data_IF_423398812024
#
_entry.id   IF_423398812024
#
_cell.length_a   1.000
_cell.length_b   1.000
_cell.length_c   1.000
_cell.angle_alpha   90.00
_cell.angle_beta   90.00
_cell.angle_gamma   90.00
#
_symmetry.space_group_name_H-M   'P 1'
#
loop_
_entity.id
_entity.type
_entity.pdbx_description
1 polymer ?
#
# COMPACT_ATOMS: atom_id res chain seq x y z
N UNK A 1 -0.61 -0.56 -27.48
CA UNK A 1 -0.49 0.71 -26.55
C UNK A 1 0.87 0.61 -26.24
N UNK A 2 1.82 1.73 -25.80
CA UNK A 2 3.12 1.19 -25.08
C UNK A 2 2.82 0.92 -23.78
N UNK A 3 3.62 -0.11 -22.89
CA UNK A 3 3.14 -0.96 -21.54
C UNK A 3 3.23 0.34 -20.94
N UNK A 4 1.92 0.59 -20.12
CA UNK A 4 2.49 1.90 -19.11
C UNK A 4 3.07 1.00 -17.47
N UNK A 5 3.92 1.30 -17.35
CA UNK A 5 4.75 1.11 -16.35
C UNK A 5 5.31 1.80 -15.09
N UNK A 6 3.67 2.07 -14.47
CA UNK A 6 3.75 2.29 -13.85
C UNK A 6 3.67 1.58 -12.34
N UNK A 7 4.57 1.34 -11.82
CA UNK A 7 5.30 0.57 -10.36
C UNK A 7 4.40 1.44 -9.17
N UNK A 8 3.24 1.63 -9.14
CA UNK A 8 2.66 2.29 -8.11
C UNK A 8 1.88 1.73 -6.82
N UNK A 9 2.06 0.47 -7.12
CA UNK A 9 1.63 -0.95 -6.66
C UNK A 9 2.75 -1.31 -5.93
N UNK A 10 2.81 -1.59 -4.21
CA UNK A 10 3.69 -2.22 -3.26
C UNK A 10 3.11 -3.53 -3.24
N UNK A 11 4.02 -4.60 -3.88
CA UNK A 11 3.85 -5.88 -3.57
C UNK A 11 4.18 -6.20 -2.11
N UNK A 12 2.90 -6.90 -1.43
CA UNK A 12 2.33 -6.81 -0.14
C UNK A 12 3.15 -8.64 0.77
N UNK A 13 3.28 -9.01 -0.08
CA UNK A 13 3.89 -10.37 -0.01
C UNK A 13 5.25 -10.32 1.26
N UNK A 14 5.76 -9.43 1.25
CA UNK A 14 7.20 -9.48 2.17
C UNK A 14 7.07 -8.18 3.10
N UNK A 15 6.53 -8.01 3.85
CA UNK A 15 6.70 -6.44 5.13
C UNK A 15 7.23 -7.06 6.41
N UNK A 16 8.21 -6.06 6.51
CA UNK A 16 8.71 -5.95 7.95
C UNK A 16 8.51 -4.16 8.24
N UNK A 17 7.57 -4.58 9.41
CA UNK A 17 7.56 -2.58 10.13
C UNK A 17 7.67 -2.92 11.40
N UNK A 18 7.50 -1.87 12.18
CA UNK A 18 7.56 -1.99 13.46
C UNK A 18 5.95 -1.88 13.77
N UNK A 19 5.54 -1.92 14.68
CA UNK A 19 3.99 -1.89 15.50
C UNK A 19 3.35 -0.37 15.17
N UNK A 20 2.15 0.09 14.58
CA UNK A 20 1.51 1.81 14.54
C UNK A 20 2.34 2.01 13.32
N UNK A 21 3.32 1.80 12.57
CA UNK A 21 4.14 2.49 11.52
C UNK A 21 2.97 3.26 11.30
N UNK A 22 3.10 4.55 10.79
CA UNK A 22 2.48 5.61 9.90
C UNK A 22 1.98 5.22 8.54
N UNK A 23 2.19 4.48 7.62
CA UNK A 23 2.07 3.69 6.41
C UNK A 23 1.22 2.69 6.61
N UNK A 24 1.43 1.71 7.80
CA UNK A 24 0.24 0.22 7.72
C UNK A 24 -0.99 0.74 8.57
N UNK A 25 -0.58 1.72 9.70
CA UNK A 25 -1.72 2.30 10.12
C UNK A 25 -3.04 3.27 9.12
N UNK A 26 -2.27 3.72 8.72
CA UNK A 26 -3.34 4.52 7.48
C UNK A 26 -4.33 3.40 6.36
N UNK A 27 -3.19 2.20 5.72
CA UNK A 27 -3.44 0.84 5.03
C UNK A 27 -4.78 0.50 5.80
N UNK A 28 -4.18 0.26 7.07
CA UNK A 28 -5.67 -0.57 7.40
C UNK A 28 -6.81 0.05 7.85
N UNK A 29 -6.62 1.51 8.38
CA UNK A 29 -7.67 2.78 8.82
C UNK A 29 -8.78 2.27 7.58
N UNK A 30 -7.81 2.58 6.07
CA UNK A 30 -8.89 2.76 4.76
C UNK A 30 -9.22 1.62 4.46
N UNK A 31 -8.49 0.51 4.24
CA UNK A 31 -9.32 -0.91 3.97
C UNK A 31 -10.61 -1.13 4.70
N UNK A 32 -10.35 -0.58 6.21
CA UNK A 32 -11.21 -1.08 7.64
C UNK A 32 -12.53 -0.10 7.04
N UNK A 33 -12.78 1.11 7.08
CA UNK A 33 -13.22 2.01 5.88
C UNK A 33 -14.11 1.92 5.10
N UNK A 34 -13.10 1.13 4.09
CA UNK A 34 -13.69 1.00 2.89
C UNK A 34 -14.73 -0.47 2.69
N UNK A 35 -14.32 -1.47 3.54
CA UNK A 35 -15.28 -2.52 4.23
C UNK A 35 -16.36 -2.17 4.83
N UNK A 36 -16.30 -1.20 5.83
CA UNK A 36 -17.30 -0.74 6.78
C UNK A 36 -18.45 -0.28 6.06
N UNK A 37 -17.82 0.70 5.25
CA UNK A 37 -18.36 1.59 4.81
C UNK A 37 -19.35 1.15 3.32
N UNK A 38 -18.80 -0.31 2.91
CA UNK A 38 -19.38 -0.39 1.12
C UNK A 38 -18.95 -0.19 0.35
N UNK A 39 -17.48 0.18 0.24
CA UNK A 39 -17.04 1.39 -0.76
C UNK A 39 -17.01 0.37 -2.60
N UNK A 40 -17.90 1.18 -3.57
CA UNK A 40 -17.59 1.00 -4.67
C UNK A 40 -16.40 0.83 -5.91
N UNK A 41 -16.35 0.85 -6.27
CA UNK A 41 -15.35 1.26 -7.52
C UNK A 41 -15.34 2.77 -7.45
N UNK A 42 -16.56 3.23 -7.90
CA UNK A 42 -16.48 4.86 -7.67
C UNK A 42 -16.19 5.42 -6.48
N UNK A 43 -15.94 5.00 -5.54
CA UNK A 43 -15.60 5.22 -4.12
C UNK A 43 -13.87 5.38 -4.32
N UNK A 44 -13.45 4.24 -4.76
CA UNK A 44 -12.21 3.90 -5.26
C UNK A 44 -11.69 4.99 -6.17
N UNK A 45 -12.50 5.00 -7.45
CA UNK A 45 -12.04 6.21 -7.83
C UNK A 45 -11.73 8.25 -7.43
N UNK A 46 -12.68 7.83 -6.55
CA UNK A 46 -12.75 9.45 -5.71
C UNK A 46 -11.87 9.20 -4.65
N UNK A 47 -11.05 8.33 -3.88
CA UNK A 47 -9.52 8.09 -3.39
C UNK A 47 -8.29 8.75 -3.99
N UNK A 48 -8.16 8.16 -5.32
CA UNK A 48 -7.46 9.21 -6.65
C UNK A 48 -7.57 10.38 -6.97
N UNK A 49 -8.08 10.82 -6.75
CA UNK A 49 -8.87 12.45 -7.07
C UNK A 49 -8.09 13.22 -6.60
N UNK A 50 -7.50 14.21 -7.31
CA UNK A 50 -8.12 15.35 -8.71
C UNK A 50 -7.95 14.55 -10.47
N UNK A 51 -6.69 13.71 -10.44
CA UNK A 51 -6.40 13.46 -11.70
C UNK A 51 -6.32 11.93 -11.60
N UNK A 52 -7.42 10.55 -11.62
CA UNK A 52 -6.62 9.51 -11.72
C UNK A 52 -7.07 8.85 -13.01
N UNK A 53 -6.08 7.85 -12.66
CA UNK A 53 -5.75 7.04 -14.27
C UNK A 53 -6.97 6.09 -13.61
N UNK A 54 -7.70 5.81 -14.46
CA UNK A 54 -9.06 4.91 -14.18
C UNK A 54 -8.55 3.45 -14.93
N UNK A 55 -8.10 3.38 -15.92
CA UNK A 55 -7.63 1.72 -17.27
C UNK A 55 -7.44 0.84 -15.58
N UNK A 56 -6.79 1.47 -15.28
CA UNK A 56 -6.04 0.37 -14.47
C UNK A 56 -6.90 0.49 -12.76
N UNK A 57 -7.30 1.18 -12.42
CA UNK A 57 -7.91 0.64 -11.33
C UNK A 57 -9.29 0.03 -11.52
N UNK A 58 -10.15 -0.15 -12.85
CA UNK A 58 -11.02 -0.81 -13.14
C UNK A 58 -10.10 -2.00 -13.58
N UNK A 59 -9.57 -2.07 -14.18
CA UNK A 59 -9.22 -3.50 -14.86
C UNK A 59 -7.85 -4.24 -13.65
N UNK A 60 -7.77 -3.63 -12.58
CA UNK A 60 -7.23 -4.31 -11.57
C UNK A 60 -7.64 -4.22 -10.18
N UNK A 61 -9.06 -4.10 -10.27
CA UNK A 61 -10.23 -3.53 -8.77
C UNK A 61 -9.75 -3.88 -7.56
N UNK A 62 -10.03 -5.33 -7.18
CA UNK A 62 -9.19 -5.95 -6.49
C UNK A 62 -8.05 -5.83 -5.89
N UNK A 63 -7.04 -4.98 -6.26
CA UNK A 63 -5.97 -4.72 -6.37
C UNK A 63 -5.91 -3.91 -5.32
N UNK A 64 -6.80 -2.74 -5.23
CA UNK A 64 -7.17 -1.59 -4.81
C UNK A 64 -8.27 -1.36 -4.07
N UNK A 65 -8.91 -2.70 -2.95
CA UNK A 65 -9.59 -2.77 -2.88
C UNK A 65 -8.82 -3.08 -1.31
N UNK A 66 -8.00 -4.22 -1.33
CA UNK A 66 -6.98 -4.52 -0.13
C UNK A 66 -5.70 -5.56 -0.57
N UNK A 67 -6.09 -5.45 -1.77
CA UNK A 67 -4.23 -5.88 -2.28
C UNK A 67 -2.84 -4.94 -2.23
N UNK A 68 -1.88 -5.22 -3.40
CA UNK A 68 -0.48 -4.45 -3.39
C UNK A 68 -0.74 -2.98 -3.69
N UNK A 69 -2.17 -2.53 -4.66
CA UNK A 69 -2.53 -1.07 -4.88
C UNK A 69 -2.54 -0.57 -4.08
N UNK A 70 -3.45 -0.63 -3.16
CA UNK A 70 -3.94 0.03 -1.61
C UNK A 70 -3.00 0.51 -0.76
N UNK A 71 -1.93 -0.62 -0.54
CA UNK A 71 -0.93 -0.26 0.43
C UNK A 71 -0.60 0.83 -0.71
N UNK A 72 0.47 0.29 -1.78
CA UNK A 72 1.34 1.27 -2.62
C UNK A 72 0.42 2.98 -2.36
N UNK A 73 -0.79 2.72 -2.24
CA UNK A 73 -1.57 4.59 -2.26
C UNK A 73 -1.62 5.30 -1.32
N UNK A 74 -1.64 4.23 0.03
CA UNK A 74 -1.83 4.84 1.49
C UNK A 74 -0.29 4.95 1.79
N UNK A 75 0.55 4.34 1.23
CA UNK A 75 2.06 4.87 1.66
C UNK A 75 2.12 6.18 0.89
N UNK A 76 2.01 6.46 -0.39
CA UNK A 76 2.01 7.92 -1.42
C UNK A 76 0.76 8.94 -0.67
N UNK A 77 0.13 8.36 0.20
CA UNK A 77 -1.10 9.36 0.78
C UNK A 77 -0.14 10.06 2.14
N UNK A 78 0.64 9.06 2.93
CA UNK A 78 1.36 9.13 4.16
C UNK A 78 2.54 10.16 3.47
N UNK A 79 3.18 9.68 2.69
CA UNK A 79 4.52 10.92 1.98
C UNK A 79 3.80 11.95 1.12
N UNK A 80 2.74 12.18 1.06
CA UNK A 80 1.83 13.53 0.37
C UNK A 80 2.22 13.47 -0.79
N UNK A 81 2.26 12.23 -1.62
CA UNK A 81 2.21 12.02 -2.97
C UNK A 81 0.57 11.25 -3.50
N UNK A 82 0.46 11.91 -4.63
CA UNK A 82 -1.03 11.32 -5.44
C UNK A 82 -0.94 9.55 -5.44
N UNK A 83 -2.43 8.90 -4.72
CA UNK A 83 -1.88 7.37 -4.67
C UNK A 83 -1.61 6.58 -5.44
N UNK A 84 -1.14 6.92 -6.89
CA UNK A 84 -1.15 6.85 -8.57
C UNK A 84 0.71 7.07 -8.49
N UNK A 85 1.09 7.30 -7.58
CA UNK A 85 2.46 7.76 -7.93
C UNK A 85 3.59 6.68 -7.85
N UNK A 86 4.22 6.74 -8.90
CA UNK A 86 5.45 5.36 -8.63
C UNK A 86 6.26 5.05 -7.71
N UNK A 87 6.90 4.54 -7.26
CA UNK A 87 8.03 4.17 -6.18
C UNK A 87 9.20 3.11 -7.14
N UNK A 88 10.22 3.81 -6.69
CA UNK A 88 11.46 2.99 -6.82
C UNK A 88 12.14 2.70 -5.71
N UNK A 89 12.84 1.32 -6.14
CA UNK A 89 13.27 0.63 -5.12
C UNK A 89 14.47 0.98 -4.76
N UNK A 90 14.58 1.37 -3.17
CA UNK A 90 15.97 2.27 -2.35
C UNK A 90 15.11 2.24 -1.19
N UNK A 91 15.75 3.32 -0.38
CA UNK A 91 15.65 4.20 0.59
C UNK A 91 14.64 5.35 0.65
N UNK A 92 13.36 5.15 1.49
CA UNK A 92 12.27 6.31 0.91
C UNK A 92 12.25 7.52 2.10
N UNK A 93 12.99 8.71 1.40
CA UNK A 93 13.16 9.72 1.76
C UNK A 93 12.03 10.30 2.08
N UNK A 94 11.20 10.98 3.59
CA UNK A 94 9.95 10.60 3.26
C UNK A 94 9.92 12.80 3.26
N UNK A 95 10.82 13.55 3.84
CA UNK A 95 11.25 14.71 4.03
C UNK A 95 12.16 15.48 3.15
N UNK A 96 11.95 14.46 1.84
CA UNK A 96 12.50 15.73 0.53
C UNK A 96 11.27 17.13 0.13
N UNK A 97 10.13 16.63 0.84
CA UNK A 97 9.05 17.85 0.87
C UNK A 97 8.23 17.48 1.84
N UNK A 98 8.83 18.59 2.95
CA UNK A 98 8.05 19.06 4.45
C UNK A 98 7.27 18.79 4.26
N UNK A 99 6.65 19.62 3.23
CA UNK A 99 5.39 20.61 3.13
C UNK A 99 4.01 19.43 2.87
N UNK A 100 4.72 18.54 1.93
CA UNK A 100 3.74 17.01 1.46
C UNK A 100 3.65 16.19 2.82
N UNK A 101 4.94 16.20 3.49
CA UNK A 101 4.62 14.67 4.38
C UNK A 101 3.94 15.46 5.84
N UNK A 102 4.31 16.77 5.89
CA UNK A 102 3.21 17.34 7.44
C UNK A 102 1.57 16.87 6.73
N UNK A 103 1.69 17.17 5.74
CA UNK A 103 -0.10 16.97 5.08
C UNK A 103 -0.61 15.46 5.37
N UNK A 104 0.01 15.07 4.65
CA UNK A 104 -0.11 13.30 5.00
C UNK A 104 0.13 12.67 6.17
N UNK A 105 1.65 13.15 6.91
CA UNK A 105 1.31 12.74 8.54
C UNK A 105 0.56 13.84 9.44
N UNK A 106 -0.90 14.14 9.15
CA UNK A 106 -1.56 15.03 9.98
C UNK A 106 -2.43 14.31 11.13
N UNK A 107 -2.23 12.90 10.54
CA UNK A 107 -3.12 12.18 11.92
C UNK A 107 -2.03 11.66 13.11
N UNK A 108 -0.70 11.62 12.92
CA UNK A 108 0.04 11.61 13.91
C UNK A 108 -0.05 12.45 14.59
N UNK A 109 -0.12 11.94 16.13
CA UNK A 109 -0.80 13.08 17.52
C UNK A 109 0.54 13.15 18.49
N UNK A 110 0.56 14.25 19.10
CA UNK A 110 1.07 13.83 20.19
C UNK A 110 2.90 14.49 19.73
N UNK A 111 2.86 15.23 18.81
CA UNK A 111 3.75 15.98 18.37
C UNK A 111 3.96 17.62 18.69
N UNK A 112 4.70 18.51 18.87
CA UNK A 112 4.20 19.82 18.70
C UNK A 112 4.48 19.66 17.28
N UNK A 113 3.71 21.02 16.91
CA UNK A 113 4.05 21.56 15.54
C UNK A 113 5.36 22.30 14.97
N UNK A 114 6.56 22.33 16.16
CA UNK A 114 8.11 22.36 15.60
C UNK A 114 8.51 21.19 16.35
N UNK A 115 7.88 19.85 16.35
CA UNK A 115 9.15 18.91 16.57
C UNK A 115 9.65 18.23 15.30
N UNK A 116 10.39 17.80 15.68
CA UNK A 116 10.83 16.74 14.44
C UNK A 116 10.58 15.71 13.79
N UNK A 117 10.44 16.49 12.35
CA UNK A 117 9.69 15.87 11.45
C UNK A 117 10.06 14.29 11.84
N UNK A 118 10.76 14.07 11.46
CA UNK A 118 11.31 12.95 11.87
C UNK A 118 10.79 12.05 12.66
N UNK A 119 10.32 11.96 13.42
CA UNK A 119 9.21 11.61 15.00
C UNK A 119 8.14 11.27 14.01
N UNK A 120 7.43 11.79 12.57
CA UNK A 120 6.54 11.89 12.37
C UNK A 120 6.52 10.54 11.72
N UNK A 121 7.19 10.12 11.05
CA UNK A 121 7.80 8.89 10.29
C UNK A 121 9.04 8.30 11.00
N UNK A 122 8.73 7.45 12.21
CA UNK A 122 9.87 7.50 12.65
C UNK A 122 10.47 6.15 12.14
N UNK A 123 12.24 6.24 12.50
CA UNK A 123 12.76 4.62 11.66
C UNK A 123 13.21 4.94 10.45
N UNK A 124 13.74 3.91 9.04
CA UNK A 124 14.05 3.93 8.21
C UNK A 124 13.00 2.95 7.63
N UNK A 125 12.66 3.34 6.25
CA UNK A 125 11.80 3.09 5.18
C UNK A 125 12.37 2.45 3.82
N UNK A 126 12.18 1.14 3.93
CA UNK A 126 12.80 0.92 2.60
C UNK A 126 12.27 0.03 1.79
N UNK A 127 11.95 0.47 0.55
CA UNK A 127 11.24 -0.74 -0.42
C UNK A 127 12.27 -1.41 -1.52
N UNK A 128 12.31 -3.01 -1.12
CA UNK A 128 13.20 -3.71 -1.77
C UNK A 128 12.97 -3.75 -2.99
N UNK A 129 14.02 -3.97 -3.72
CA UNK A 129 13.92 -4.53 -5.14
C UNK A 129 13.76 -5.86 -5.23
N UNK A 130 12.68 -6.19 -6.42
CA UNK A 130 12.03 -7.68 -6.63
C UNK A 130 12.28 -7.96 -7.70
N UNK A 131 13.21 -8.92 -8.13
CA UNK A 131 13.05 -9.48 -9.74
C UNK A 131 13.37 -11.10 -8.80
N UNK A 132 11.88 -11.61 -9.74
CA UNK A 132 11.87 -12.87 -9.98
C UNK A 132 12.89 -14.37 -10.92
N UNK A 133 13.40 -13.80 -11.37
CA UNK A 133 14.19 -14.08 -12.64
C UNK A 133 15.78 -13.75 -12.16
N UNK A 134 16.07 -13.45 -10.78
CA UNK A 134 17.31 -12.91 -10.86
C UNK A 134 18.28 -14.32 -9.85
N UNK A 135 19.25 -14.77 -10.55
CA UNK A 135 19.95 -15.89 -10.57
C UNK A 135 19.54 -17.22 -10.26
N UNK A 136 18.19 -17.63 -10.70
CA UNK A 136 17.35 -19.02 -10.55
C UNK A 136 17.02 -18.62 -9.71
N UNK A 137 16.42 -17.91 -8.57
CA UNK A 137 16.00 -17.60 -7.85
C UNK A 137 15.09 -16.54 -7.35
N UNK A 138 13.75 -16.10 -6.88
CA UNK A 138 12.88 -15.10 -6.50
C UNK A 138 13.79 -14.15 -5.47
N UNK A 139 14.45 -12.83 -5.65
CA UNK A 139 15.05 -12.22 -4.63
C UNK A 139 14.62 -11.45 -4.31
N UNK A 140 14.82 -10.28 -2.83
CA UNK A 140 14.79 -8.88 -3.01
C UNK A 140 15.40 -8.33 -1.97
N UNK A 141 16.26 -7.42 -2.79
CA UNK A 141 17.10 -6.96 -2.73
C UNK A 141 17.17 -5.32 -2.26
N UNK A 142 18.45 -5.22 -1.68
CA UNK A 142 18.35 -3.36 -1.38
C UNK A 142 19.90 -3.11 -1.90
N UNK A 143 19.48 -2.86 -3.47
CA UNK A 143 20.33 -2.47 -4.49
C UNK A 143 21.36 -1.53 -4.00
N UNK A 144 21.13 -0.56 -3.47
CA UNK A 144 21.93 0.62 -3.03
C UNK A 144 23.07 0.08 -1.97
N UNK A 145 23.03 -0.89 -1.38
CA UNK A 145 23.66 -1.43 -0.39
C UNK A 145 24.14 -2.87 -0.89
N UNK A 146 23.93 -3.23 -2.61
CA UNK A 146 24.36 -4.35 -2.89
C UNK A 146 23.93 -6.22 -2.07
N UNK A 147 23.11 -5.44 -0.98
CA UNK A 147 22.64 -6.65 -0.17
C UNK A 147 21.08 -7.61 -0.95
N UNK A 148 21.26 -8.73 -0.78
CA UNK A 148 20.17 -9.64 -1.09
C UNK A 148 19.93 -9.86 1.07
N UNK A 149 18.24 -9.34 1.08
CA UNK A 149 17.26 -9.69 1.78
C UNK A 149 16.74 -10.68 2.45
N UNK A 150 16.29 -11.00 1.13
CA UNK A 150 15.63 -12.38 1.30
C UNK A 150 15.83 -13.23 -0.28
N UNK A 151 15.81 -14.53 -0.58
CA UNK A 151 15.84 -15.24 -1.53
C UNK A 151 14.99 -16.35 -1.38
N UNK A 152 14.34 -16.87 -2.31
CA UNK A 152 13.43 -17.66 -2.02
C UNK A 152 12.89 -18.99 -2.97
N UNK A 153 12.92 -19.79 -3.35
CA UNK A 153 12.72 -20.44 -4.31
C UNK A 153 10.61 -20.80 -4.37
N UNK A 154 10.41 -19.60 -4.18
CA UNK A 154 8.92 -19.52 -4.03
C UNK A 154 8.41 -20.31 -5.18
N UNK A 155 7.39 -21.71 -5.33
CA UNK A 155 7.08 -22.18 -6.67
C UNK A 155 5.86 -20.84 -7.10
N UNK A 156 6.32 -20.36 -8.60
CA UNK A 156 5.23 -19.89 -9.75
C UNK A 156 4.03 -20.36 -9.31
N UNK A 157 3.37 -19.82 -9.52
CA UNK A 157 2.00 -20.36 -9.91
C UNK A 157 1.65 -20.98 -11.24
N UNK A 158 2.62 -20.94 -12.42
CA UNK A 158 2.88 -21.97 -13.63
C UNK A 158 3.32 -23.32 -12.79
N UNK A 159 3.93 -22.83 -11.80
CA UNK A 159 4.61 -24.36 -11.35
C UNK A 159 3.61 -25.45 -10.48
N UNK A 160 2.73 -24.85 -9.97
CA UNK A 160 1.29 -25.18 -9.45
C UNK A 160 0.25 -25.84 -10.17
N UNK A 161 0.34 -25.42 -11.60
CA UNK A 161 -0.64 -26.22 -12.42
C UNK A 161 -0.48 -27.63 -12.25
N UNK A 162 0.34 -28.29 -11.88
CA UNK A 162 0.58 -29.88 -12.18
C UNK A 162 -0.06 -30.24 -10.35
N UNK A 163 -0.32 -28.99 -9.55
CA UNK A 163 -0.95 -29.97 -8.24
C UNK A 163 -2.40 -29.79 -8.38
N UNK A 164 -2.60 -30.73 -7.65
CA UNK A 164 -4.67 -30.94 -7.58
C UNK A 164 -5.14 -29.69 -7.23
N UNK A 165 -4.95 -28.56 -6.86
CA UNK A 165 -5.45 -27.95 -6.65
C UNK A 165 -5.49 -26.84 -7.50
N UNK A 166 -6.25 -26.22 -8.56
CA UNK A 166 -6.32 -25.37 -9.49
C UNK A 166 -6.99 -24.43 -8.68
N UNK A 167 -6.12 -23.33 -8.06
CA UNK A 167 -6.43 -22.65 -7.19
C UNK A 167 -6.62 -21.28 -8.09
N UNK A 168 -7.60 -20.79 -8.12
CA UNK A 168 -7.47 -19.24 -9.24
C UNK A 168 -6.60 -18.11 -8.70
N UNK A 169 -5.85 -18.14 -9.88
CA UNK A 169 -5.36 -16.76 -9.48
C UNK A 169 -5.61 -15.38 -9.22
N UNK A 170 -5.02 -14.40 -8.43
CA UNK A 170 -5.99 -13.25 -7.62
C UNK A 170 -6.63 -12.49 -9.32
N UNK A 171 -5.71 -12.05 -10.00
CA UNK A 171 -6.11 -11.61 -11.86
C UNK A 171 -7.66 -12.47 -11.82
N UNK A 172 -7.75 -13.36 -11.47
CA UNK A 172 -9.22 -13.66 -12.17
C UNK A 172 -10.20 -13.49 -11.13
N UNK A 173 -9.83 -13.47 -9.64
CA UNK A 173 -10.80 -13.24 -8.65
C UNK A 173 -11.99 -12.14 -8.96
N UNK A 174 -11.05 -10.59 -9.88
CA UNK A 174 -12.25 -9.73 -10.27
C UNK A 174 -13.70 -10.09 -10.80
N UNK A 175 -13.58 -11.01 -12.44
CA UNK A 175 -14.51 -11.93 -12.61
C UNK A 175 -15.53 -12.61 -11.57
N UNK A 176 -15.32 -13.53 -10.83
CA UNK A 176 -15.70 -14.04 -9.73
C UNK A 176 -16.11 -13.37 -7.94
N UNK A 177 -15.73 -12.79 -7.82
CA UNK A 177 -15.91 -12.17 -6.39
C UNK A 177 -16.90 -10.92 -6.85
N UNK A 178 -16.79 -10.18 -8.15
CA UNK A 178 -17.19 -8.87 -8.35
C UNK A 178 -17.05 -8.30 -7.37
N UNK A 179 -16.82 -6.88 -7.98
CA UNK A 179 -16.57 -5.77 -7.06
C UNK A 179 -17.91 -4.97 -7.71
N UNK A 180 -18.08 -4.36 -6.36
CA UNK A 180 -19.70 -3.47 -6.03
C UNK A 180 -18.75 -2.24 -6.96
N UNK A 181 -20.50 -1.64 -7.84
CA UNK A 181 -20.77 -0.84 -8.58
C UNK A 181 -19.81 -0.62 -9.92
N UNK A 182 -18.70 -2.12 -9.92
CA UNK A 182 -18.67 -2.35 -11.64
C UNK A 182 -19.67 -3.13 -11.99
N UNK A 183 -19.65 -4.34 -11.71
CA UNK A 183 -20.79 -5.61 -11.81
C UNK A 183 -21.70 -5.95 -11.64
N UNK A 184 -21.41 -5.49 -9.78
CA UNK A 184 -22.58 -5.84 -8.91
C UNK A 184 -22.99 -4.79 -8.46
N UNK A 185 -24.32 -5.08 -7.11
CA UNK A 185 -24.65 -3.65 -6.47
C UNK A 185 -24.99 -4.73 -4.79
N UNK A 186 -24.78 -3.81 -3.82
CA UNK A 186 -25.55 -4.57 -2.78
C UNK A 186 -26.30 -4.47 -2.24
N UNK A 187 -27.04 -6.06 -2.07
CA UNK A 187 -28.69 -5.93 -2.14
C UNK A 187 -29.07 -5.31 -0.69
N UNK A 188 -27.88 -5.06 0.39
CA UNK A 188 -29.13 -3.96 1.39
C UNK A 188 -27.70 -2.86 1.53
N UNK A 189 -28.63 -1.73 1.75
CA UNK A 189 -28.11 -0.28 1.97
C UNK A 189 -27.63 -0.45 3.25
N UNK A 190 -27.60 -1.37 4.13
CA UNK A 190 -26.90 -0.89 5.64
C UNK A 190 -25.45 -0.56 5.98
N UNK A 191 -24.92 0.56 5.42
CA UNK A 191 -24.03 1.11 6.12
C UNK A 191 -23.51 1.50 7.09
N UNK A 192 -22.11 1.92 7.65
CA UNK A 192 -22.08 2.23 8.82
C UNK A 192 -22.57 4.17 9.28
N UNK A 193 -22.40 4.73 8.16
CA UNK A 193 -22.04 5.93 7.62
C UNK A 193 -21.11 6.80 8.72
N UNK A 194 -20.02 6.54 8.92
CA UNK A 194 -19.19 6.81 10.15
C UNK A 194 -17.57 5.99 9.63
N UNK A 195 -16.69 7.11 9.27
CA UNK A 195 -15.28 6.76 9.29
C UNK A 195 -14.27 6.47 10.53
N UNK A 196 -13.63 5.31 10.72
CA UNK A 196 -13.08 5.19 12.03
C UNK A 196 -11.33 6.35 11.52
N UNK A 197 -10.70 6.61 12.22
CA UNK A 197 -9.86 7.69 12.56
C UNK A 197 -8.83 7.12 13.37
N UNK A 198 -7.46 6.88 12.49
CA UNK A 198 -6.46 5.97 13.19
C UNK A 198 -5.55 7.04 13.77
N UNK A 199 -5.09 7.54 15.17
CA UNK A 199 -4.15 8.18 15.84
C UNK A 199 -2.87 7.37 16.03
N UNK A 200 -1.81 7.82 15.36
CA UNK A 200 -0.54 7.15 15.71
C UNK A 200 0.14 8.26 16.77
N UNK A 201 0.18 7.88 17.78
CA UNK A 201 1.40 8.46 19.08
C UNK A 201 2.77 8.80 18.85
N UNK A 202 2.79 9.82 18.76
CA UNK A 202 4.54 9.77 17.81
C UNK A 202 5.54 10.00 19.04
N UNK A 203 4.91 10.21 20.35
CA UNK A 203 5.65 10.58 21.67
C UNK A 203 6.19 9.14 22.17
N UNK A 204 6.14 7.56 22.07
CA UNK A 204 6.46 6.77 21.42
C UNK A 204 7.85 6.44 20.99
N UNK A 205 8.23 7.66 19.84
CA UNK A 205 9.29 7.54 19.47
C UNK A 205 10.33 8.35 20.07
N UNK A 206 10.35 9.18 21.10
CA UNK A 206 10.74 10.13 22.14
C UNK A 206 11.09 9.27 23.10
N UNK A 207 10.52 8.33 23.75
CA UNK A 207 10.71 7.47 24.59
C UNK A 207 11.96 6.60 24.20
N UNK A 208 12.29 6.34 23.39
CA UNK A 208 13.26 5.02 23.05
C UNK A 208 14.45 5.75 22.43
N UNK A 209 14.19 6.99 22.12
CA UNK A 209 15.83 7.29 21.63
C UNK A 209 16.87 8.11 23.01
N UNK A 210 16.27 7.59 24.20
CA UNK A 210 17.16 7.41 25.27
C UNK A 210 18.36 6.46 25.24
N UNK A 211 18.79 6.48 24.45
CA UNK A 211 20.01 5.42 25.07
C UNK A 211 21.49 5.90 24.78
#
# INVERSE_FOLDING_TARGET
GKPVNHRMCLWNGWIAAAPGHPFLAKVIETVTNNVRNRFTSVDVDQMFCPNPELSVLHAFDTLFTAGPCILGSMVNTVLGRHGQAPFESGEVKPWEDDKNAKKGTSFVKGLDDEDDLFLRIPGRSIILHQDKWDMGAHRFTFTEKNLVVAATDMPDYDDRKNLEDDVEHYSNTHVKAGIYGLEKLYKDNHKANEDLRFFVDGTYALDRVQV
#
